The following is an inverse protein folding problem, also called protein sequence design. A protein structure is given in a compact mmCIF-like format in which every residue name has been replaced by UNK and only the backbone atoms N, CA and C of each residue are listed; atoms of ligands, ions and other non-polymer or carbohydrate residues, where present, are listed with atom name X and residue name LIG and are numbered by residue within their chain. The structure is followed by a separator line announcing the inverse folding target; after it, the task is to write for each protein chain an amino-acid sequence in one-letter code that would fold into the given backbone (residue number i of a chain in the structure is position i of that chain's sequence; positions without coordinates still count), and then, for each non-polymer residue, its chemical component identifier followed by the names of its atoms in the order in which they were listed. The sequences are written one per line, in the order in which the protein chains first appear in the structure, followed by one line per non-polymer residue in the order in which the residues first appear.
data_IF_408159054838
#
_entry.id   IF_408159054838
#
_cell.length_a   1.000
_cell.length_b   1.000
_cell.length_c   1.000
_cell.angle_alpha   90.00
_cell.angle_beta   90.00
_cell.angle_gamma   90.00
#
_symmetry.space_group_name_H-M   'P 1'
#
loop_
_entity.id
_entity.type
_entity.pdbx_description
1 polymer ?
#
# COMPACT_ATOMS: atom_id res chain seq x y z
N UNK A 1 3.21 -3.31 27.74
CA UNK A 1 2.63 -5.21 27.61
C UNK A 1 2.97 -5.92 26.60
N UNK A 2 2.81 -5.37 24.99
CA UNK A 2 2.66 -6.52 24.10
C UNK A 2 4.14 -6.50 23.88
N UNK A 3 5.57 -5.58 24.56
CA UNK A 3 6.92 -6.16 24.39
C UNK A 3 7.17 -7.71 25.40
N UNK A 4 6.78 -7.07 26.98
CA UNK A 4 6.82 -8.50 27.88
C UNK A 4 5.80 -9.53 27.54
N UNK A 5 4.91 -9.68 26.87
CA UNK A 5 3.84 -10.65 25.76
C UNK A 5 4.69 -11.36 24.93
N UNK A 6 5.05 -10.82 23.78
CA UNK A 6 6.33 -11.04 23.26
C UNK A 6 7.56 -11.54 23.38
N UNK A 7 7.85 -11.00 24.43
CA UNK A 7 9.33 -11.88 25.55
C UNK A 7 9.06 -12.88 25.91
N UNK A 8 8.09 -13.04 26.81
CA UNK A 8 7.39 -14.62 27.74
C UNK A 8 7.32 -15.29 26.67
N UNK A 9 6.40 -15.34 25.62
CA UNK A 9 6.06 -16.16 24.54
C UNK A 9 7.64 -16.65 23.12
N UNK A 10 8.53 -15.57 23.37
CA UNK A 10 9.87 -16.22 22.52
C UNK A 10 9.99 -16.95 23.31
N UNK A 11 10.99 -16.66 25.42
CA UNK A 11 11.71 -17.59 25.74
C UNK A 11 10.82 -19.05 26.35
N UNK A 12 9.65 -19.09 25.94
CA UNK A 12 9.20 -20.05 26.09
C UNK A 12 8.76 -20.74 25.32
N UNK A 13 9.22 -20.65 23.71
CA UNK A 13 9.57 -21.59 22.57
C UNK A 13 10.25 -22.78 22.61
N UNK A 14 9.72 -22.96 21.63
CA UNK A 14 10.10 -24.65 21.60
C UNK A 14 11.79 -25.11 20.69
N UNK A 15 12.61 -25.11 21.18
CA UNK A 15 14.00 -25.39 20.25
C UNK A 15 13.89 -25.49 19.00
N UNK A 16 13.22 -26.28 18.25
CA UNK A 16 12.69 -26.00 16.91
C UNK A 16 12.41 -24.93 16.21
N UNK A 17 11.51 -24.20 17.04
CA UNK A 17 11.44 -22.28 16.73
C UNK A 17 13.28 -21.65 16.74
N UNK A 18 14.04 -21.68 17.18
CA UNK A 18 15.02 -21.63 17.09
C UNK A 18 15.62 -21.83 16.40
N UNK A 19 16.08 -23.10 15.55
CA UNK A 19 16.40 -23.97 14.75
C UNK A 19 16.00 -23.20 13.16
N UNK A 20 14.44 -23.30 13.46
CA UNK A 20 13.82 -22.75 12.13
C UNK A 20 13.95 -21.14 12.20
N UNK A 21 14.25 -20.51 13.00
CA UNK A 21 14.02 -19.05 12.64
C UNK A 21 15.23 -18.35 13.23
N UNK A 22 15.49 -17.60 12.38
CA UNK A 22 17.33 -16.55 11.92
C UNK A 22 17.11 -16.10 13.27
N UNK A 23 18.19 -15.32 14.13
CA UNK A 23 17.72 -14.81 15.22
C UNK A 23 18.00 -13.25 15.00
N UNK A 24 18.16 -13.03 13.98
CA UNK A 24 18.11 -11.64 12.77
C UNK A 24 16.97 -11.19 12.47
N UNK A 25 15.70 -12.32 12.17
CA UNK A 25 14.26 -11.77 11.93
C UNK A 25 13.99 -11.60 13.69
N UNK A 26 14.18 -12.56 14.58
CA UNK A 26 13.87 -12.17 15.84
C UNK A 26 14.05 -11.13 16.50
N UNK A 27 15.27 -10.37 16.17
CA UNK A 27 15.92 -9.23 16.44
C UNK A 27 15.07 -7.95 15.62
N UNK A 28 14.25 -8.16 14.47
CA UNK A 28 14.10 -7.11 13.27
C UNK A 28 12.69 -6.87 14.25
N UNK A 29 12.20 -7.81 14.62
CA UNK A 29 10.50 -7.93 15.13
C UNK A 29 10.65 -7.01 16.76
N UNK A 30 11.62 -7.25 17.51
CA UNK A 30 11.42 -6.67 18.50
C UNK A 30 11.99 -4.95 18.33
N UNK A 31 12.57 -4.96 17.27
CA UNK A 31 13.44 -3.57 17.43
C UNK A 31 12.44 -2.89 15.83
N UNK A 32 12.52 -3.35 14.82
CA UNK A 32 11.66 -2.59 14.05
C UNK A 32 10.27 -2.50 14.31
N UNK A 33 9.71 -3.35 14.05
CA UNK A 33 8.19 -3.98 14.23
C UNK A 33 7.58 -3.24 15.43
N UNK A 34 8.08 -3.58 16.47
CA UNK A 34 8.02 -2.42 17.87
C UNK A 34 7.65 -1.34 17.88
N UNK A 35 9.14 -0.25 16.96
CA UNK A 35 9.15 1.26 17.27
C UNK A 35 8.01 1.35 16.51
N UNK A 36 7.49 0.85 15.08
CA UNK A 36 6.32 0.87 13.93
C UNK A 36 5.05 1.23 14.81
N UNK A 37 4.94 -0.11 15.80
CA UNK A 37 3.85 0.02 16.63
C UNK A 37 3.75 1.09 17.55
N UNK A 38 4.82 1.63 18.27
CA UNK A 38 4.57 2.01 18.94
C UNK A 38 4.45 3.73 18.20
N UNK A 39 5.36 3.91 17.75
CA UNK A 39 5.30 5.42 16.99
C UNK A 39 3.82 5.89 15.92
N UNK A 40 3.43 4.74 15.16
CA UNK A 40 2.64 4.66 13.96
C UNK A 40 1.20 4.14 14.29
N UNK A 41 1.31 3.18 15.73
CA UNK A 41 -0.50 3.50 15.92
C UNK A 41 -1.00 4.29 16.29
N UNK A 42 -0.67 5.09 17.10
CA UNK A 42 -0.92 6.22 17.97
C UNK A 42 -1.60 7.46 17.30
N UNK A 43 -0.85 7.67 16.32
CA UNK A 43 -1.07 8.63 15.33
C UNK A 43 -2.14 8.62 14.22
N UNK A 44 -2.32 6.86 13.69
CA UNK A 44 -3.59 6.62 12.81
C UNK A 44 -4.67 6.51 13.45
N UNK A 45 -4.47 5.62 14.80
CA UNK A 45 -5.90 5.76 16.11
C UNK A 45 -6.56 6.74 15.85
N UNK A 46 -5.71 7.61 16.81
CA UNK A 46 -5.75 9.65 16.80
C UNK A 46 -6.69 10.07 15.55
N UNK A 47 -6.04 9.74 14.37
CA UNK A 47 -6.62 10.46 12.92
C UNK A 47 -8.18 9.59 12.50
N UNK A 48 -8.07 8.37 13.14
CA UNK A 48 -9.40 7.91 12.58
C UNK A 48 -10.57 8.10 13.85
N UNK A 49 -9.97 8.15 14.63
CA UNK A 49 -11.14 8.42 15.78
C UNK A 49 -11.54 9.76 15.68
N UNK A 50 -10.30 11.30 15.47
CA UNK A 50 -11.34 12.25 15.02
C UNK A 50 -11.74 12.71 13.93
N UNK A 51 -11.41 12.08 12.22
CA UNK A 51 -12.31 12.19 11.56
C UNK A 51 -13.70 10.97 11.89
N UNK A 52 -14.23 10.13 12.60
CA UNK A 52 -15.07 9.39 12.74
C UNK A 52 -15.74 9.90 13.52
N UNK A 53 -15.47 10.98 14.77
CA UNK A 53 -16.08 12.11 15.39
C UNK A 53 -16.37 13.49 14.59
N UNK A 54 -15.41 14.12 14.03
CA UNK A 54 -15.92 14.87 13.24
C UNK A 54 -16.93 14.72 12.08
N UNK A 55 -17.21 13.69 11.52
CA UNK A 55 -18.09 13.25 10.72
C UNK A 55 -19.39 12.95 11.89
N UNK A 56 -19.52 12.24 12.70
CA UNK A 56 -20.86 11.88 13.54
C UNK A 56 -21.50 13.38 13.81
N UNK A 57 -20.60 14.02 14.07
CA UNK A 57 -20.58 15.55 14.71
C UNK A 57 -21.49 16.33 13.67
N UNK A 58 -20.78 16.36 12.51
CA UNK A 58 -21.51 17.05 11.32
C UNK A 58 -22.54 16.36 11.01
N UNK A 59 -22.74 15.10 10.96
CA UNK A 59 -23.85 14.87 11.01
C UNK A 59 -25.58 14.66 11.90
N UNK A 60 -24.94 14.97 13.21
CA UNK A 60 -25.54 15.25 14.36
C UNK A 60 -26.41 16.71 14.50
N UNK A 61 -25.34 17.84 13.90
CA UNK A 61 -25.81 19.06 13.88
C UNK A 61 -26.73 18.55 12.79
N UNK A 62 -26.47 18.78 11.52
CA UNK A 62 -27.24 18.61 10.15
C UNK A 62 -28.96 17.76 10.57
N UNK A 63 -28.64 16.97 11.10
CA UNK A 63 -29.97 16.26 12.03
C UNK A 63 -30.79 16.83 13.18
N UNK A 64 -30.23 17.58 13.65
CA UNK A 64 -31.32 18.62 14.78
C UNK A 64 -31.81 19.91 14.43
N UNK A 65 -30.79 20.82 12.64
CA UNK A 65 -31.48 21.93 12.35
C UNK A 65 -32.13 21.40 11.20
N UNK A 66 -31.95 20.13 10.34
CA UNK A 66 -33.02 20.14 9.51
C UNK A 66 -33.35 18.75 9.09
N UNK A 67 -34.50 18.08 9.98
CA UNK A 67 -34.56 16.73 10.04
C UNK A 67 -34.99 15.95 8.43
N UNK A 68 -35.69 16.97 7.72
CA UNK A 68 -36.01 16.78 6.30
C UNK A 68 -35.38 16.93 6.05
N UNK A 69 -33.94 17.06 5.76
CA UNK A 69 -32.13 16.29 4.90
C UNK A 69 -31.90 15.19 4.99
N UNK A 70 -32.32 14.72 6.10
CA UNK A 70 -32.09 13.30 6.98
C UNK A 70 -32.42 12.59 5.59
N UNK A 71 -33.64 12.49 5.04
CA UNK A 71 -33.85 11.83 4.04
C UNK A 71 -33.16 11.36 3.00
N UNK A 72 -33.10 12.69 2.33
CA UNK A 72 -31.87 13.14 0.88
C UNK A 72 -30.28 12.64 1.67
N UNK A 73 -30.11 12.74 2.78
CA UNK A 73 -28.73 12.33 3.25
C UNK A 73 -28.50 10.70 3.45
N UNK A 74 -29.66 10.07 3.88
CA UNK A 74 -29.62 9.00 3.84
C UNK A 74 -29.45 8.21 2.09
N UNK A 75 -30.17 8.79 1.41
CA UNK A 75 -29.97 7.89 0.12
C UNK A 75 -28.65 8.52 -0.48
N UNK A 76 -27.68 9.42 -0.59
CA UNK A 76 -27.20 9.91 -0.65
C UNK A 76 -25.67 9.02 0.01
N UNK A 77 -26.13 8.68 1.58
CA UNK A 77 -25.07 7.75 2.47
C UNK A 77 -25.17 6.42 1.50
N UNK A 78 -26.35 6.14 1.08
CA UNK A 78 -26.23 4.75 0.63
C UNK A 78 -25.26 4.67 -0.72
N UNK A 79 -25.70 5.61 -1.38
CA UNK A 79 -25.32 5.71 -3.26
C UNK A 79 -23.48 5.86 -2.67
N UNK A 80 -23.74 6.80 -1.49
CA UNK A 80 -21.63 6.40 -1.19
C UNK A 80 -21.04 5.11 -0.93
N UNK A 81 -21.99 4.72 0.00
CA UNK A 81 -21.76 3.31 0.47
C UNK A 81 -21.66 2.17 -0.72
N UNK A 82 -22.13 2.18 -1.69
CA UNK A 82 -22.36 1.45 -2.76
C UNK A 82 -20.94 1.66 -3.90
N UNK A 83 -20.83 3.23 -4.05
CA UNK A 83 -19.66 3.53 -4.55
C UNK A 83 -18.11 3.33 -4.27
N UNK A 84 -18.86 3.31 -2.79
CA UNK A 84 -17.12 3.10 -2.24
C UNK A 84 -16.66 0.96 -1.79
N UNK A 85 -17.84 0.71 -2.11
CA UNK A 85 -17.20 -0.65 -2.15
C UNK A 85 -17.04 -1.37 -3.73
N UNK A 86 -17.49 -0.43 -4.53
CA UNK A 86 -16.54 -0.81 -5.82
C UNK A 86 -15.43 -0.15 -5.92
N UNK A 87 -15.57 1.19 -5.62
CA UNK A 87 -14.38 1.99 -5.47
C UNK A 87 -13.11 0.96 -4.80
N UNK A 88 -13.26 0.83 -3.37
CA UNK A 88 -12.39 -0.06 -2.84
C UNK A 88 -11.99 -1.70 -3.39
N UNK A 89 -12.63 -2.09 -3.89
CA UNK A 89 -12.38 -3.22 -5.18
C UNK A 89 -11.49 -2.82 -5.77
N UNK A 90 -11.78 -1.69 -7.17
CA UNK A 90 -10.62 -1.38 -7.74
C UNK A 90 -9.61 -1.03 -7.66
N UNK A 91 -9.47 -0.07 -5.95
CA UNK A 91 -8.15 0.32 -5.77
C UNK A 91 -7.74 -0.70 -5.05
N UNK A 92 -7.95 -1.83 -4.53
CA UNK A 92 -6.95 -2.83 -3.70
C UNK A 92 -6.71 -4.20 -5.35
N UNK A 93 -7.20 -4.15 -6.68
CA UNK A 93 -7.33 -4.56 -7.63
C UNK A 93 -5.95 -4.30 -8.27
N UNK A 94 -6.11 -2.71 -8.57
CA UNK A 94 -5.13 -1.79 -9.06
C UNK A 94 -3.50 -1.61 -7.67
N UNK A 95 -3.35 -1.63 -6.64
CA UNK A 95 -2.62 -1.55 -5.87
C UNK A 95 -1.74 -3.47 -5.85
N UNK A 96 -2.68 -4.13 -6.11
CA UNK A 96 -2.33 -5.63 -6.81
C UNK A 96 -1.57 -5.68 -7.75
N UNK A 97 -1.91 -4.89 -8.58
CA UNK A 97 -1.61 -5.10 -10.47
C UNK A 97 -0.22 -4.26 -10.30
N UNK A 98 0.11 -3.26 -9.35
CA UNK A 98 1.22 -2.06 -9.15
C UNK A 98 2.21 -2.94 -8.57
N UNK A 99 2.08 -3.89 -7.58
CA UNK A 99 2.62 -4.57 -7.31
C UNK A 99 3.21 -6.13 -7.88
N UNK A 100 2.53 -6.70 -8.45
CA UNK A 100 3.36 -7.87 -8.86
C UNK A 100 3.68 -7.02 -10.70
N UNK A 101 3.97 -5.88 -11.33
CA UNK A 101 4.54 -5.33 -11.92
C UNK A 101 5.94 -4.87 -11.49
N UNK A 102 5.76 -4.46 -10.77
CA UNK A 102 7.13 -3.96 -10.07
C UNK A 102 8.18 -5.09 -8.92
N UNK A 103 7.25 -6.28 -8.43
CA UNK A 103 8.50 -6.86 -8.02
C UNK A 103 9.57 -7.72 -9.02
N UNK A 104 8.89 -7.70 -9.86
CA UNK A 104 9.64 -8.18 -10.66
C UNK A 104 11.30 -7.56 -11.18
N UNK A 105 11.11 -6.33 -11.06
CA UNK A 105 12.01 -4.56 -11.74
C UNK A 105 13.13 -5.60 -9.97
N UNK A 106 12.46 -5.42 -9.24
CA UNK A 106 13.08 -5.53 -7.66
C UNK A 106 13.55 -6.92 -7.53
N UNK A 107 13.19 -7.90 -7.76
CA UNK A 107 14.07 -9.70 -8.40
C UNK A 107 14.91 -9.07 -8.85
N UNK A 108 15.15 -8.82 -9.89
CA UNK A 108 15.98 -8.84 -11.67
C UNK A 108 17.40 -7.11 -10.77
N UNK A 109 16.69 -6.76 -10.30
CA UNK A 109 17.83 -5.77 -9.47
C UNK A 109 18.93 -6.64 -8.29
N UNK A 110 17.93 -7.72 -7.42
CA UNK A 110 18.36 -8.50 -6.62
C UNK A 110 19.37 -9.28 -7.12
N UNK A 111 18.96 -10.10 -8.52
CA UNK A 111 19.94 -10.80 -8.92
C UNK A 111 21.48 -10.59 -9.47
N UNK A 112 21.05 -9.27 -10.26
CA UNK A 112 22.33 -8.57 -10.34
C UNK A 112 23.23 -7.76 -9.68
N UNK A 113 23.16 -7.67 -8.41
CA UNK A 113 23.88 -7.29 -7.39
C UNK A 113 24.88 -8.58 -6.73
N UNK A 114 23.77 -9.73 -6.52
CA UNK A 114 24.48 -10.73 -6.17
C UNK A 114 25.22 -11.96 -7.46
N UNK A 115 24.70 -11.53 -8.59
CA UNK A 115 26.04 -12.36 -9.24
C UNK A 115 26.23 -11.03 -10.79
N UNK A 116 26.57 -9.92 -10.15
CA UNK A 116 27.67 -8.85 -10.53
C UNK A 116 28.70 -9.50 -11.07
N UNK A 117 29.65 -10.15 -10.21
CA UNK A 117 31.32 -11.11 -10.76
C UNK A 117 30.89 -11.63 -11.91
N UNK A 118 29.59 -12.64 -11.94
CA UNK A 118 29.67 -13.50 -12.91
C UNK A 118 29.04 -12.46 -14.27
N UNK A 119 28.42 -11.90 -14.15
CA UNK A 119 27.53 -10.58 -15.04
C UNK A 119 28.49 -10.38 -16.05
N UNK A 120 29.80 -9.74 -15.20
CA UNK A 120 30.94 -9.12 -15.80
C UNK A 120 31.75 -9.92 -16.17
N UNK A 121 32.03 -11.31 -15.94
CA UNK A 121 33.07 -12.57 -16.79
C UNK A 121 32.65 -12.28 -17.36
N UNK A 122 30.84 -12.40 -17.95
CA UNK A 122 30.20 -13.36 -19.16
C UNK A 122 30.37 -12.14 -20.09
N UNK A 123 30.36 -10.69 -19.61
CA UNK A 123 30.09 -9.18 -20.80
C UNK A 123 28.34 -9.91 -21.39
N UNK A 124 27.75 -10.04 -20.14
CA UNK A 124 26.04 -9.93 -20.11
C UNK A 124 25.71 -8.59 -19.81
N UNK A 125 26.22 -7.50 -19.51
CA UNK A 125 25.54 -6.09 -19.01
C UNK A 125 24.58 -5.83 -20.07
N UNK A 126 24.65 -5.67 -20.89
CA UNK A 126 24.02 -5.07 -22.06
C UNK A 126 22.64 -6.03 -22.15
N UNK A 127 22.57 -7.11 -21.97
CA UNK A 127 21.70 -8.08 -22.04
C UNK A 127 20.42 -7.63 -20.69
N UNK A 128 20.99 -7.47 -19.93
CA UNK A 128 20.46 -7.37 -18.49
C UNK A 128 20.04 -6.35 -18.47
N UNK A 129 20.20 -5.14 -19.05
CA UNK A 129 19.98 -3.64 -18.78
C UNK A 129 18.72 -3.79 -19.81
N UNK A 130 19.05 -4.40 -21.06
CA UNK A 130 17.73 -4.33 -21.67
C UNK A 130 16.77 -5.08 -21.36
N UNK A 131 16.77 -6.31 -20.34
CA UNK A 131 15.36 -6.48 -19.81
C UNK A 131 15.16 -6.19 -18.89
N UNK A 132 15.82 -5.53 -17.87
CA UNK A 132 15.20 -4.11 -16.65
C UNK A 132 14.54 -2.80 -17.32
N UNK A 133 15.01 -2.60 -18.40
CA UNK A 133 14.48 -1.61 -19.50
C UNK A 133 13.25 -1.98 -19.26
N UNK A 134 12.51 -2.86 -20.15
CA UNK A 134 11.59 -3.30 -20.68
C UNK A 134 10.83 -4.21 -19.42
N UNK A 135 11.14 -4.37 -18.46
CA UNK A 135 10.24 -4.66 -17.34
C UNK A 135 9.90 -2.84 -16.62
N UNK A 136 10.59 -1.86 -16.66
CA UNK A 136 10.38 -0.83 -16.33
C UNK A 136 9.04 -0.11 -17.27
N UNK A 137 9.39 -0.37 -18.62
CA UNK A 137 8.78 0.16 -19.51
C UNK A 137 7.30 -0.45 -19.50
N UNK A 138 6.93 -1.72 -19.41
CA UNK A 138 5.77 -2.49 -18.67
C UNK A 138 5.14 -1.70 -17.63
N UNK A 139 5.85 -1.17 -16.52
CA UNK A 139 5.57 -0.65 -15.59
C UNK A 139 5.09 0.64 -15.70
N UNK A 140 5.96 1.06 -16.73
CA UNK A 140 5.17 2.54 -16.51
C UNK A 140 4.29 2.58 -17.84
N UNK A 141 4.29 1.82 -18.71
CA UNK A 141 2.69 1.74 -19.93
C UNK A 141 1.45 2.44 -19.52
N UNK A 142 0.94 2.00 -18.29
CA UNK A 142 -0.48 2.24 -17.97
C UNK A 142 -0.55 3.25 -17.57
N UNK A 143 0.57 4.12 -16.73
CA UNK A 143 0.38 5.59 -16.52
C UNK A 143 0.67 6.19 -17.76
N UNK A 144 1.41 6.38 -18.74
CA UNK A 144 1.87 6.99 -19.98
C UNK A 144 0.70 7.20 -20.88
N UNK A 145 -0.41 5.74 -20.93
CA UNK A 145 -1.83 5.83 -21.70
C UNK A 145 -2.50 6.57 -21.05
N UNK A 146 -2.58 6.13 -19.49
CA UNK A 146 -3.61 7.53 -18.93
C UNK A 146 -3.43 9.02 -18.85
N UNK A 147 -2.51 9.31 -18.77
CA UNK A 147 -1.84 10.57 -19.10
C UNK A 147 -1.55 11.35 -20.31
N UNK A 148 -1.32 10.34 -21.29
CA UNK A 148 -2.04 10.98 -22.63
C UNK A 148 -3.50 10.83 -23.07
N UNK A 149 -4.18 9.96 -22.71
CA UNK A 149 -5.67 9.80 -22.37
C UNK A 149 -6.44 11.44 -21.74
N UNK A 150 -5.59 11.63 -21.01
CA UNK A 150 -6.20 13.06 -19.95
C UNK A 150 -5.61 14.26 -20.93
N UNK A 151 -4.67 14.67 -21.30
CA UNK A 151 -4.20 15.12 -22.06
C UNK A 151 -4.99 15.59 -23.13
N UNK A 152 -5.20 14.66 -24.02
CA UNK A 152 -6.08 14.63 -25.31
C UNK A 152 -7.20 14.91 -25.07
N UNK A 153 -8.07 14.91 -23.68
CA UNK A 153 -9.52 15.36 -22.99
C UNK A 153 -9.40 16.61 -22.82
N UNK A 154 -7.99 16.79 -22.04
CA UNK A 154 -7.93 18.13 -22.02
C UNK A 154 -8.01 19.50 -23.17
N UNK A 155 -7.40 18.52 -24.18
CA UNK A 155 -7.31 19.77 -25.26
C UNK A 155 -8.71 20.05 -26.09
N UNK A 156 -9.33 18.70 -26.09
CA UNK A 156 -10.38 19.01 -26.77
C UNK A 156 -11.56 19.32 -25.60
N UNK A 157 -12.20 19.81 -24.70
CA UNK A 157 -12.27 20.52 -23.60
C UNK A 157 -12.20 21.79 -23.91
N UNK A 158 -11.11 22.09 -23.93
CA UNK A 158 -10.50 23.59 -24.16
C UNK A 158 -10.89 24.36 -25.83
N UNK A 159 -11.00 23.32 -26.21
CA UNK A 159 -11.19 24.00 -28.14
C UNK A 159 -12.73 24.19 -27.87
N UNK A 160 -13.42 23.63 -26.97
CA UNK A 160 -14.66 23.14 -27.53
C UNK A 160 -15.84 24.57 -26.97
#
# INVERSE_FOLDING_TARGET
KLHSDMLDKVLSATLRFYDTTPIGRIMNRFSKDMETVDQNMAPVVMFLLYSFFSTASVIFVISIVMPQFLVAGAFIAVMYIVIGAYYIAASRDLKRLESVSRSPIYAAFGETIIGVSTIRAFGAEKRLMKRILRLVDNNNRPFIFNWACNRWLHTRVDIS
#
